data_IF_328973391028
#
_entry.id   IF_328973391028
#
_cell.length_a   1.000
_cell.length_b   1.000
_cell.length_c   1.000
_cell.angle_alpha   90.00
_cell.angle_beta   90.00
_cell.angle_gamma   90.00
#
_symmetry.space_group_name_H-M   'P 1'
#
loop_
_entity.id
_entity.type
_entity.pdbx_description
1 polymer ?
#
# COMPACT_ATOMS: atom_id res chain seq x y z
N UNK A 1 -7.19 19.65 -5.58
CA UNK A 1 -7.30 18.81 -6.77
C UNK A 1 -7.98 17.35 -6.45
N UNK A 2 -8.48 16.90 -7.80
CA UNK A 2 -9.06 15.58 -7.23
C UNK A 2 -7.50 14.34 -8.01
N UNK A 3 -7.29 13.99 -7.61
CA UNK A 3 -6.33 12.85 -7.84
C UNK A 3 -7.16 11.80 -9.07
N UNK A 4 -5.81 11.48 -9.47
CA UNK A 4 -6.17 10.10 -10.52
C UNK A 4 -5.82 8.97 -10.19
N UNK A 5 -6.40 7.68 -9.64
CA UNK A 5 -6.28 6.44 -8.89
C UNK A 5 -6.66 5.42 -9.34
N UNK A 6 -5.38 5.06 -10.47
CA UNK A 6 -5.73 3.85 -11.01
C UNK A 6 -5.76 2.39 -10.19
N UNK A 7 -6.80 1.68 -10.22
CA UNK A 7 -6.91 0.50 -9.55
C UNK A 7 -6.58 -0.78 -10.26
N UNK A 8 -5.41 -1.87 -10.11
CA UNK A 8 -5.79 -3.04 -10.98
C UNK A 8 -6.07 -3.71 -9.83
N UNK A 9 -6.66 -5.08 -10.87
CA UNK A 9 -7.42 -6.11 -10.20
C UNK A 9 -6.58 -7.54 -10.55
N UNK A 10 -5.55 -8.06 -10.01
CA UNK A 10 -4.86 -8.74 -10.65
C UNK A 10 -5.16 -10.39 -10.29
N UNK A 11 -5.87 -11.39 -11.40
CA UNK A 11 -5.89 -13.05 -11.20
C UNK A 11 -4.47 -13.35 -11.44
N UNK A 12 -4.19 -13.90 -10.31
CA UNK A 12 -2.89 -14.86 -10.35
C UNK A 12 -3.24 -16.60 -9.68
N UNK A 13 -2.41 -17.27 -10.46
CA UNK A 13 -2.29 -18.64 -10.43
C UNK A 13 -1.36 -19.08 -9.46
N UNK A 14 -1.06 -19.65 -8.12
CA UNK A 14 -0.23 -20.05 -7.34
C UNK A 14 0.85 -21.53 -7.49
N UNK A 15 2.12 -20.71 -7.90
CA UNK A 15 2.76 -22.46 -8.21
C UNK A 15 3.18 -23.34 -7.25
N UNK A 16 3.52 -22.59 -5.89
CA UNK A 16 4.24 -22.93 -4.95
C UNK A 16 3.21 -22.60 -3.47
N UNK A 17 3.58 -23.46 -2.73
CA UNK A 17 2.46 -23.00 -1.15
C UNK A 17 2.90 -21.65 -0.77
N UNK A 18 2.78 -20.67 -0.15
CA UNK A 18 3.19 -19.77 -0.30
C UNK A 18 2.55 -19.29 1.10
N UNK A 19 3.48 -18.84 2.66
CA UNK A 19 3.64 -18.21 4.34
C UNK A 19 2.86 -16.99 3.37
N UNK A 20 1.71 -16.55 4.48
CA UNK A 20 1.44 -15.01 5.06
C UNK A 20 2.53 -14.81 4.87
N UNK A 21 3.54 -14.39 5.37
CA UNK A 21 4.47 -14.00 5.92
C UNK A 21 5.22 -13.61 4.33
N UNK A 22 5.38 -14.32 3.84
CA UNK A 22 6.50 -14.29 2.66
C UNK A 22 5.59 -13.38 1.56
N UNK A 23 3.93 -13.53 1.66
CA UNK A 23 3.10 -13.01 0.53
C UNK A 23 3.85 -11.75 0.03
N UNK A 24 4.02 -11.00 0.52
CA UNK A 24 4.41 -9.66 0.11
C UNK A 24 5.14 -9.32 -0.78
N UNK A 25 6.51 -10.25 -0.09
CA UNK A 25 7.45 -10.23 -0.68
C UNK A 25 7.64 -10.99 -2.04
N UNK A 26 6.71 -11.96 -2.31
CA UNK A 26 6.64 -13.02 -3.14
C UNK A 26 5.99 -12.19 -4.34
N UNK A 27 4.93 -11.33 -3.74
CA UNK A 27 4.29 -10.37 -4.31
C UNK A 27 5.28 -8.61 -5.08
N UNK A 28 5.49 -8.51 -4.59
CA UNK A 28 7.23 -7.51 -4.55
C UNK A 28 7.58 -7.80 -5.73
N UNK A 29 8.21 -9.05 -6.24
CA UNK A 29 9.09 -9.70 -6.99
C UNK A 29 8.73 -9.54 -8.40
N UNK A 30 7.52 -10.01 -8.37
CA UNK A 30 6.76 -9.80 -9.19
C UNK A 30 6.43 -8.42 -9.94
N UNK A 31 6.24 -7.31 -9.36
CA UNK A 31 6.04 -5.87 -9.68
C UNK A 31 7.55 -4.80 -9.84
N UNK A 32 8.35 -5.79 -8.90
CA UNK A 32 9.90 -5.88 -9.60
C UNK A 32 10.82 -6.20 -10.84
N UNK A 33 10.06 -7.08 -11.19
CA UNK A 33 9.74 -7.82 -12.91
C UNK A 33 9.29 -6.73 -13.82
N UNK A 34 9.06 -6.51 -13.46
CA UNK A 34 8.17 -5.23 -14.59
C UNK A 34 8.74 -4.16 -14.41
N UNK A 35 9.11 -3.55 -12.95
CA UNK A 35 9.92 -2.53 -12.55
C UNK A 35 11.36 -2.79 -13.50
N UNK A 36 11.92 -3.59 -13.74
CA UNK A 36 13.01 -4.29 -14.46
C UNK A 36 13.27 -3.91 -15.46
N UNK A 37 11.76 -4.32 -16.45
CA UNK A 37 11.89 -4.75 -17.46
C UNK A 37 11.37 -3.07 -18.46
N UNK A 38 10.45 -2.66 -17.83
CA UNK A 38 9.97 -1.23 -18.52
C UNK A 38 10.84 0.23 -17.91
N UNK A 39 11.36 0.15 -16.75
CA UNK A 39 11.85 1.89 -16.32
C UNK A 39 12.71 0.81 -14.80
N UNK A 40 13.49 0.70 -15.21
CA UNK A 40 14.78 0.37 -14.28
C UNK A 40 14.87 1.17 -12.87
N UNK A 41 14.56 2.48 -13.04
CA UNK A 41 14.63 3.63 -11.62
C UNK A 41 13.71 3.26 -11.20
N UNK A 42 12.63 2.70 -11.52
CA UNK A 42 10.92 2.02 -10.58
C UNK A 42 11.72 1.33 -9.90
N UNK A 43 12.55 0.02 -10.02
CA UNK A 43 13.16 -0.25 -9.05
C UNK A 43 14.84 -0.38 -7.97
N UNK A 44 15.37 0.87 -8.90
CA UNK A 44 16.64 0.81 -8.67
C UNK A 44 16.45 2.51 -7.29
N UNK A 45 15.67 3.27 -7.86
CA UNK A 45 15.87 4.51 -6.91
C UNK A 45 15.19 4.56 -5.74
N UNK A 46 15.68 5.37 -4.91
CA UNK A 46 15.05 5.40 -3.44
C UNK A 46 14.05 6.60 -2.63
N UNK A 47 12.81 6.07 -3.99
CA UNK A 47 11.73 7.45 -3.86
C UNK A 47 10.29 7.61 -3.90
N UNK A 48 9.71 7.71 -3.53
CA UNK A 48 7.78 7.02 -3.64
C UNK A 48 7.57 6.96 -4.87
N UNK A 49 7.40 5.72 -5.38
CA UNK A 49 7.24 5.45 -6.74
C UNK A 49 5.54 5.59 -6.67
N UNK A 50 5.04 6.05 -5.31
CA UNK A 50 3.55 6.19 -5.90
C UNK A 50 2.40 4.97 -6.61
N UNK A 51 2.86 3.80 -5.95
CA UNK A 51 1.80 2.54 -5.91
C UNK A 51 2.03 2.08 -5.16
N UNK A 52 1.15 1.01 -4.49
CA UNK A 52 0.70 -0.02 -3.05
C UNK A 52 -0.12 -0.95 -3.93
N UNK A 53 -0.12 -1.98 -2.87
CA UNK A 53 -0.90 -3.71 -3.28
C UNK A 53 -0.94 -3.66 -1.85
N UNK A 54 -2.34 -4.44 -2.23
CA UNK A 54 -2.52 -5.92 -0.52
C UNK A 54 -2.09 -6.70 -1.24
N UNK A 55 -2.30 -7.53 -0.05
CA UNK A 55 -1.53 -9.39 -0.13
C UNK A 55 -2.78 -10.10 -1.02
N UNK A 56 -2.68 -11.21 -0.89
CA UNK A 56 -3.39 -12.29 -1.74
C UNK A 56 -4.46 -11.83 -1.08
N UNK A 57 -5.45 -12.11 -1.47
CA UNK A 57 -7.11 -12.56 -1.25
C UNK A 57 -8.05 -13.53 -2.20
N UNK A 58 -8.67 -14.71 -1.80
CA UNK A 58 -9.02 -14.91 -0.22
C UNK A 58 -7.72 -14.83 0.76
N UNK A 59 -7.99 -14.68 1.82
CA UNK A 59 -7.12 -14.66 2.79
C UNK A 59 -6.86 -16.15 3.41
N UNK A 60 -5.42 -16.77 3.36
CA UNK A 60 -5.11 -17.96 3.73
C UNK A 60 -6.10 -18.06 5.19
N UNK A 61 -6.27 -19.20 5.33
CA UNK A 61 -7.26 -19.35 6.63
C UNK A 61 -6.27 -20.16 7.66
N UNK A 62 -5.18 -20.88 6.98
CA UNK A 62 -4.03 -21.53 8.38
C UNK A 62 -2.40 -20.97 8.23
N UNK A 63 -2.95 -19.34 7.48
CA UNK A 63 -1.13 -18.69 7.33
C UNK A 63 -0.88 -19.44 6.19
N UNK A 64 -1.09 -20.14 5.63
CA UNK A 64 -0.74 -20.97 4.24
C UNK A 64 -1.72 -20.39 2.95
N UNK A 65 -1.25 -20.12 1.46
CA UNK A 65 -2.06 -20.07 0.46
C UNK A 65 -1.58 -21.32 0.01
N UNK A 66 -2.36 -21.97 -0.85
CA UNK A 66 -2.58 -23.03 -1.26
C UNK A 66 -1.83 -23.27 -2.60
N UNK A 67 -1.19 -23.49 -2.80
CA UNK A 67 -0.39 -24.27 -4.57
C UNK A 67 -1.80 -24.72 -5.56
N UNK A 68 -1.69 -24.32 -6.53
CA UNK A 68 -2.77 -24.59 -7.78
C UNK A 68 -4.01 -24.05 -7.08
N UNK A 69 -4.08 -23.03 -6.33
CA UNK A 69 -5.15 -21.94 -6.25
C UNK A 69 -5.26 -20.85 -7.16
N UNK A 70 -6.44 -20.07 -7.55
CA UNK A 70 -6.15 -18.86 -7.67
C UNK A 70 -6.14 -17.50 -6.68
N UNK A 71 -5.84 -16.55 -7.05
CA UNK A 71 -5.74 -15.73 -5.47
C UNK A 71 -6.01 -14.12 -6.25
N UNK A 72 -6.44 -13.04 -6.03
CA UNK A 72 -6.38 -11.88 -6.71
C UNK A 72 -5.84 -10.56 -5.44
N UNK A 73 -4.93 -9.94 -6.40
CA UNK A 73 -3.96 -9.04 -5.70
C UNK A 73 -5.06 -7.52 -6.45
N UNK A 74 -4.73 -6.42 -5.77
CA UNK A 74 -5.01 -5.39 -5.54
C UNK A 74 -3.89 -4.17 -5.97
N UNK A 75 -3.54 -3.80 -7.41
CA UNK A 75 -2.13 -2.54 -6.64
C UNK A 75 -3.46 -1.45 -7.14
N UNK A 76 -2.78 0.09 -6.63
CA UNK A 76 -2.99 0.98 -6.90
C UNK A 76 -1.80 1.83 -7.31
N UNK A 77 -2.44 2.58 -8.35
CA UNK A 77 -1.01 4.00 -8.25
C UNK A 77 -2.03 5.22 -8.87
N UNK A 78 -1.26 6.24 -8.11
CA UNK A 78 -1.08 7.69 -8.33
C UNK A 78 -0.78 8.26 -9.53
N UNK A 79 0.41 7.50 -10.23
CA UNK A 79 1.13 7.73 -11.30
C UNK A 79 1.00 7.39 -12.69
N UNK A 80 0.23 8.13 -13.47
CA UNK A 80 -0.50 7.47 -14.78
C UNK A 80 0.89 6.74 -15.83
N UNK A 81 2.16 6.97 -15.69
CA UNK A 81 3.30 6.47 -16.20
C UNK A 81 3.47 5.06 -15.50
N UNK A 82 3.48 4.86 -14.12
CA UNK A 82 3.15 3.56 -13.65
C UNK A 82 2.12 2.39 -14.09
N UNK A 83 0.80 3.13 -14.36
CA UNK A 83 -0.36 2.47 -14.37
C UNK A 83 -0.35 2.07 -16.21
N UNK A 84 0.23 2.71 -16.72
CA UNK A 84 0.35 2.38 -18.51
C UNK A 84 1.43 1.40 -18.54
N UNK A 85 2.30 1.60 -17.34
CA UNK A 85 3.36 0.22 -17.55
C UNK A 85 2.59 -1.05 -17.08
N UNK A 86 2.00 -0.68 -15.90
CA UNK A 86 1.28 -2.40 -15.44
C UNK A 86 -0.29 -2.63 -16.52
N UNK A 87 -0.59 -1.41 -17.29
CA UNK A 87 -1.70 -2.40 -17.83
C UNK A 87 -1.09 -2.74 -19.04
N UNK A 88 0.50 -2.82 -19.85
CA UNK A 88 1.15 -3.55 -20.70
C UNK A 88 1.81 -4.54 -20.23
N UNK A 89 1.95 -4.72 -19.22
CA UNK A 89 3.38 -5.22 -18.81
C UNK A 89 2.93 -6.55 -18.00
N UNK A 90 1.55 -6.11 -16.70
CA UNK A 90 1.48 -7.41 -15.86
C UNK A 90 0.65 -8.85 -16.29
N UNK A 91 0.10 -8.67 -17.42
CA UNK A 91 -0.60 -10.03 -18.00
C UNK A 91 0.06 -10.65 -19.05
N UNK A 92 2.01 -10.51 -18.99
CA UNK A 92 2.91 -10.61 -19.42
C UNK A 92 3.60 -12.16 -18.31
N UNK A 93 3.45 -11.74 -17.01
CA UNK A 93 4.25 -11.88 -16.11
C UNK A 93 3.81 -13.05 -15.69
N UNK A 94 5.05 -14.28 -15.52
CA UNK A 94 4.64 -15.96 -15.25
C UNK A 94 6.52 -16.11 -14.54
N UNK A 95 6.03 -16.25 -13.05
CA UNK A 95 7.86 -16.24 -12.30
C UNK A 95 7.32 -17.66 -11.72
N UNK A 96 8.30 -17.65 -10.65
CA UNK A 96 8.25 -19.38 -10.19
C UNK A 96 7.45 -19.17 -9.17
N UNK A 97 6.86 -17.68 -8.64
CA UNK A 97 5.43 -18.29 -7.67
C UNK A 97 4.13 -18.36 -8.34
N UNK A 98 3.78 -17.20 -9.25
CA UNK A 98 2.86 -16.65 -9.85
C UNK A 98 3.25 -16.78 -11.10
N UNK A 99 1.56 -17.21 -11.89
CA UNK A 99 1.02 -16.84 -13.31
C UNK A 99 -0.16 -16.29 -13.17
N UNK A 100 0.41 -14.87 -14.07
CA UNK A 100 -1.12 -13.67 -13.89
C UNK A 100 -1.80 -14.44 -15.27
N UNK A 101 -2.84 -14.53 -14.62
CA UNK A 101 -4.02 -14.77 -15.87
C UNK A 101 -5.32 -14.11 -16.01
N UNK A 102 -5.49 -12.58 -15.44
CA UNK A 102 -6.05 -11.50 -15.90
C UNK A 102 -5.64 -10.53 -15.52
N UNK A 103 -5.73 -9.16 -16.09
CA UNK A 103 -5.50 -7.94 -15.38
C UNK A 103 -6.61 -6.82 -15.88
N UNK A 104 -7.51 -6.53 -14.80
CA UNK A 104 -8.65 -5.56 -15.07
C UNK A 104 -8.10 -4.00 -14.10
N UNK A 105 -8.02 -3.23 -14.96
CA UNK A 105 -8.08 -1.73 -14.80
C UNK A 105 -9.17 -1.13 -14.67
N UNK A 106 -9.25 -0.24 -13.73
CA UNK A 106 -10.25 0.84 -13.43
C UNK A 106 -9.76 2.42 -12.77
N UNK A 107 -10.54 3.34 -13.05
CA UNK A 107 -9.96 4.69 -11.86
C UNK A 107 -11.01 4.21 -10.85
N UNK A 108 -10.53 5.10 -9.59
CA UNK A 108 -11.48 5.03 -8.44
C UNK A 108 -12.11 6.34 -8.33
N UNK A 109 -13.55 6.32 -8.34
CA UNK A 109 -14.10 7.81 -8.37
C UNK A 109 -14.21 8.16 -6.91
N UNK A 110 -13.79 9.38 -6.54
CA UNK A 110 -13.62 9.99 -5.52
C UNK A 110 -14.80 10.28 -4.93
N UNK A 111 -15.33 10.26 -3.74
CA UNK A 111 -16.37 10.79 -2.64
C UNK A 111 -15.61 10.97 -1.65
N UNK A 112 -16.96 11.94 -0.77
CA UNK A 112 -16.34 12.03 0.48
C UNK A 112 -16.31 10.68 1.67
N UNK A 113 -15.42 10.71 2.20
CA UNK A 113 -14.86 9.73 2.78
C UNK A 113 -14.98 9.80 4.41
N UNK A 114 -15.32 8.75 4.56
CA UNK A 114 -15.76 8.41 6.31
C UNK A 114 -14.59 7.94 6.99
N UNK A 115 -14.00 6.59 6.44
CA UNK A 115 -13.61 6.23 7.00
C UNK A 115 -12.25 5.67 6.03
N UNK A 116 -10.79 5.40 6.71
CA UNK A 116 -9.67 4.54 5.60
C UNK A 116 -9.35 3.17 6.84
N UNK A 117 -8.48 2.66 6.39
CA UNK A 117 -8.28 1.29 7.29
C UNK A 117 -7.61 -0.01 6.62
N UNK A 118 -6.61 -0.15 6.92
CA UNK A 118 -5.04 -0.63 6.50
C UNK A 118 -5.60 -1.87 6.23
N UNK A 119 -5.03 -2.80 4.86
CA UNK A 119 -5.62 -3.97 4.72
C UNK A 119 -3.89 -4.27 4.93
N UNK A 120 -2.90 -4.40 4.61
CA UNK A 120 -1.93 -4.65 4.79
C UNK A 120 -0.94 -3.47 6.15
N UNK A 121 -0.37 -4.30 6.65
CA UNK A 121 0.73 -3.27 7.71
C UNK A 121 1.38 -2.33 7.55
N UNK A 122 1.08 -1.25 8.22
CA UNK A 122 1.85 0.02 8.36
C UNK A 122 2.79 -0.24 8.95
N UNK A 123 4.03 0.34 8.42
CA UNK A 123 5.55 0.43 8.71
C UNK A 123 5.74 2.01 8.81
N UNK A 124 5.93 1.98 10.31
CA UNK A 124 6.73 3.79 10.12
C UNK A 124 8.32 3.47 11.30
N UNK A 125 8.93 3.43 10.92
CA UNK A 125 10.78 3.52 10.86
C UNK A 125 11.02 5.03 11.80
N UNK A 126 11.53 4.25 13.40
CA UNK A 126 12.26 5.52 13.80
C UNK A 126 14.04 4.55 13.49
N UNK A 127 15.08 5.70 12.84
CA UNK A 127 16.18 5.67 13.00
C UNK A 127 17.08 4.45 13.74
N UNK A 128 16.95 5.15 15.39
CA UNK A 128 17.75 4.74 16.59
C UNK A 128 16.54 3.23 16.73
N UNK A 129 15.24 3.41 17.17
CA UNK A 129 13.96 2.92 17.99
C UNK A 129 14.13 1.84 16.82
N UNK A 130 13.58 1.59 15.32
CA UNK A 130 13.07 0.71 14.73
C UNK A 130 11.68 0.36 14.83
N UNK A 131 11.00 -0.31 15.53
CA UNK A 131 9.30 -0.26 15.93
C UNK A 131 8.94 0.45 16.98
N UNK A 132 7.92 1.73 16.56
CA UNK A 132 7.32 2.51 16.96
C UNK A 132 6.84 2.18 18.84
N UNK A 133 5.63 1.38 18.94
CA UNK A 133 5.11 1.14 19.78
C UNK A 133 6.14 1.53 21.52
N UNK A 134 6.86 1.10 21.67
CA UNK A 134 7.34 1.13 22.74
C UNK A 134 8.62 2.34 23.01
N UNK A 135 8.31 3.20 21.91
CA UNK A 135 9.37 4.10 22.35
C UNK A 135 8.54 5.42 21.77
N UNK A 136 7.86 5.26 21.29
CA UNK A 136 6.71 6.48 21.10
C UNK A 136 5.26 6.46 21.13
N UNK A 137 4.84 7.51 21.33
CA UNK A 137 3.36 8.04 21.50
C UNK A 137 2.79 7.43 20.39
N UNK A 138 1.43 7.66 20.57
CA UNK A 138 0.33 7.73 19.84
C UNK A 138 0.55 8.93 18.69
N UNK A 139 0.42 9.74 19.16
CA UNK A 139 0.45 11.18 18.50
C UNK A 139 1.50 11.20 17.72
N UNK A 140 2.73 10.83 17.86
CA UNK A 140 4.28 10.69 17.50
C UNK A 140 3.23 9.98 15.82
N UNK A 141 3.49 9.13 16.49
CA UNK A 141 3.08 7.93 15.40
C UNK A 141 1.80 8.68 13.85
N UNK A 142 0.67 8.72 14.54
CA UNK A 142 -0.04 9.48 13.87
C UNK A 142 0.35 11.29 13.22
N UNK A 143 0.97 11.87 13.75
CA UNK A 143 2.05 12.70 13.07
C UNK A 143 2.95 12.58 11.84
N UNK A 144 3.64 11.21 12.27
CA UNK A 144 4.66 10.67 11.25
C UNK A 144 3.52 10.14 10.19
N UNK A 145 2.73 9.84 10.37
CA UNK A 145 1.76 9.11 9.01
C UNK A 145 1.35 10.80 8.23
N UNK A 146 0.71 11.55 9.11
CA UNK A 146 0.26 12.70 8.63
C UNK A 146 1.54 13.13 7.76
N UNK A 147 3.02 13.34 8.04
CA UNK A 147 3.83 13.87 7.59
C UNK A 147 4.37 13.80 6.20
N UNK A 148 4.38 12.11 6.14
CA UNK A 148 4.42 10.88 5.01
C UNK A 148 3.38 11.28 3.89
N UNK A 149 1.91 11.34 3.96
CA UNK A 149 0.90 11.55 3.31
C UNK A 149 0.87 13.06 2.71
N UNK A 150 0.95 13.99 3.88
CA UNK A 150 1.36 15.24 2.83
C UNK A 150 2.67 15.39 2.13
N UNK A 151 3.60 14.58 2.25
CA UNK A 151 4.91 15.02 1.44
C UNK A 151 4.55 14.08 0.06
N UNK A 152 4.04 13.27 0.07
CA UNK A 152 3.39 12.11 -1.01
C UNK A 152 2.28 12.95 -1.90
N UNK A 153 1.12 13.92 -1.38
CA UNK A 153 0.55 14.50 -1.75
C UNK A 153 1.13 15.65 -2.74
N UNK A 154 1.98 16.35 -1.69
CA UNK A 154 2.54 17.49 -2.49
C UNK A 154 3.38 17.17 -3.45
N UNK A 155 4.21 16.13 -3.98
CA UNK A 155 4.95 15.70 -4.53
C UNK A 155 3.81 15.03 -6.33
N UNK A 156 2.87 14.39 -6.10
CA UNK A 156 2.08 13.69 -6.76
C UNK A 156 1.00 15.19 -7.41
N UNK A 157 0.53 16.08 -6.10
CA UNK A 157 0.10 17.19 -7.13
C UNK A 157 0.70 18.87 -7.75
N UNK A 158 1.99 18.19 -7.31
CA UNK A 158 3.10 19.33 -8.08
C UNK A 158 2.65 20.59 -7.10
N UNK A 159 2.44 20.76 -5.62
CA UNK A 159 2.20 21.47 -4.59
C UNK A 159 2.87 21.46 -3.24
N UNK A 160 2.40 22.60 -2.98
CA UNK A 160 2.98 22.73 -1.21
C UNK A 160 2.24 23.98 -0.48
N UNK A 161 1.21 22.42 0.25
CA UNK A 161 -0.04 22.59 1.14
C UNK A 161 0.84 23.36 2.29
N UNK A 162 -0.57 24.06 3.08
CA UNK A 162 -0.57 24.65 4.28
C UNK A 162 -0.77 23.25 5.50
N UNK A 163 0.11 23.02 6.12
CA UNK A 163 -0.07 21.60 6.92
C UNK A 163 -0.74 21.89 8.61
N UNK A 164 -1.59 23.04 8.64
CA UNK A 164 -2.21 23.65 9.67
C UNK A 164 -4.19 22.88 9.39
N UNK A 165 -4.23 22.08 9.68
CA UNK A 165 -5.43 21.08 9.33
C UNK A 165 -5.04 19.93 9.89
N UNK A 166 -6.77 19.60 10.26
CA UNK A 166 -6.70 18.04 10.97
C UNK A 166 -6.98 16.94 10.26
N UNK A 167 -6.53 15.89 9.60
CA UNK A 167 -6.63 15.16 8.68
C UNK A 167 -7.37 14.12 9.19
N UNK A 168 -7.48 14.02 10.68
CA UNK A 168 -8.38 12.94 11.16
C UNK A 168 -9.25 13.37 12.68
N UNK A 169 -10.37 12.73 12.36
CA UNK A 169 -10.86 12.97 13.96
C UNK A 169 -10.35 11.77 15.16
N UNK A 170 -10.11 10.57 14.56
CA UNK A 170 -9.28 9.34 15.36
C UNK A 170 -8.80 8.52 14.41
N UNK A 171 -7.98 7.56 14.93
CA UNK A 171 -7.42 6.61 14.90
C UNK A 171 -7.19 5.49 15.90
N UNK A 172 -7.09 4.32 15.06
CA UNK A 172 -7.38 3.04 16.63
C UNK A 172 -6.39 1.97 15.92
N UNK A 173 -5.51 1.37 16.77
CA UNK A 173 -4.85 0.42 15.94
C UNK A 173 -5.69 -0.84 16.44
N UNK A 174 -6.21 -1.68 15.21
CA UNK A 174 -6.66 -2.67 15.30
C UNK A 174 -6.34 -4.27 16.11
N UNK A 175 -4.85 -4.45 15.93
CA UNK A 175 -4.22 -5.54 16.20
C UNK A 175 -3.62 -5.43 17.50
N UNK A 176 -3.34 -6.27 18.67
CA UNK A 176 -3.21 -6.45 19.86
C UNK A 176 -1.69 -6.79 19.70
N UNK A 177 -1.17 -7.46 18.90
CA UNK A 177 0.82 -7.23 19.01
C UNK A 177 0.92 -7.40 17.79
N UNK A 178 2.18 -6.72 17.16
CA UNK A 178 2.82 -6.33 16.14
C UNK A 178 2.66 -6.89 15.34
N UNK A 179 2.37 -6.96 13.75
CA UNK A 179 2.10 -7.87 12.77
C UNK A 179 3.96 -7.70 12.11
N UNK A 180 4.28 -9.36 12.46
CA UNK A 180 5.78 -9.28 11.99
C UNK A 180 5.70 -9.54 10.36
N UNK A 181 6.52 -9.30 9.20
CA UNK A 181 6.25 -9.40 8.09
C UNK A 181 8.14 -9.95 7.18
N UNK A 182 7.80 -10.48 6.66
CA UNK A 182 9.54 -11.23 6.38
C UNK A 182 9.81 -10.21 4.93
N UNK A 183 10.55 -9.41 5.17
CA UNK A 183 11.10 -8.18 4.12
C UNK A 183 12.94 -8.46 3.73
N UNK A 184 13.16 -9.72 2.49
CA UNK A 184 14.39 -9.85 2.38
C UNK A 184 14.75 -10.44 3.62
N UNK A 185 16.12 -10.02 4.42
CA UNK A 185 16.53 -11.18 5.18
C UNK A 185 16.08 -10.28 6.67
N UNK A 186 15.28 -9.47 7.19
CA UNK A 186 14.81 -8.93 7.97
C UNK A 186 13.50 -9.22 8.55
N UNK A 187 13.35 -8.76 9.47
CA UNK A 187 11.52 -8.57 9.96
C UNK A 187 11.06 -7.28 10.21
N UNK A 188 9.97 -7.29 9.62
CA UNK A 188 9.50 -5.63 9.59
C UNK A 188 7.96 -6.05 10.73
N UNK A 189 8.12 -4.75 11.80
CA UNK A 189 6.84 -5.07 12.51
C UNK A 189 5.58 -3.69 12.20
N UNK A 190 4.79 -3.87 11.99
CA UNK A 190 3.74 -3.11 11.39
C UNK A 190 2.08 -3.42 12.49
N UNK A 191 1.78 -2.30 12.11
CA UNK A 191 -0.13 -2.33 12.74
C UNK A 191 -0.74 -1.97 11.80
N UNK A 192 -2.13 -2.51 12.03
CA UNK A 192 -2.93 -2.18 11.73
C UNK A 192 -3.80 -0.82 11.71
N UNK A 193 -4.53 -0.08 11.08
CA UNK A 193 -4.96 1.06 11.84
C UNK A 193 -6.85 1.19 11.02
N UNK A 194 -7.35 1.76 11.99
CA UNK A 194 -8.49 2.16 11.14
C UNK A 194 -8.87 3.74 11.62
N UNK A 195 -8.82 4.35 10.79
CA UNK A 195 -8.85 6.13 10.83
C UNK A 195 -10.31 6.61 10.42
N UNK A 196 -10.79 7.60 10.87
CA UNK A 196 -12.13 8.05 10.73
C UNK A 196 -11.48 9.53 10.18
N UNK A 197 -11.81 9.87 8.93
CA UNK A 197 -11.47 11.16 8.08
C UNK A 197 -12.06 12.02 8.84
N UNK A 198 -11.29 13.47 8.83
CA UNK A 198 -11.79 14.56 8.59
C UNK A 198 -12.59 15.16 7.80
N UNK A 199 -13.99 16.17 7.71
CA UNK A 199 -14.48 16.13 6.59
C UNK A 199 -13.94 17.61 5.68
N UNK A 200 -13.09 18.31 6.37
CA UNK A 200 -12.47 19.08 5.75
C UNK A 200 -11.82 19.34 4.00
N UNK A 201 -11.43 20.00 3.51
CA UNK A 201 -11.29 19.37 2.29
C UNK A 201 -9.59 18.85 2.25
N UNK A 202 -8.79 19.33 2.63
CA UNK A 202 -7.81 19.19 2.85
C UNK A 202 -7.60 17.36 3.62
N UNK A 203 -7.87 17.13 4.39
CA UNK A 203 -8.45 16.02 5.17
C UNK A 203 -8.85 14.64 4.24
N UNK A 204 -9.52 15.29 3.32
CA UNK A 204 -10.32 14.14 2.17
C UNK A 204 -8.92 14.16 0.97
N UNK A 205 -8.58 15.21 0.83
CA UNK A 205 -7.29 15.23 -0.27
C UNK A 205 -5.85 14.44 0.04
N UNK A 206 -5.42 14.29 1.80
CA UNK A 206 -4.87 13.30 2.29
C UNK A 206 -5.70 11.82 2.52
N UNK A 207 -6.69 11.60 2.66
CA UNK A 207 -6.88 10.38 2.81
C UNK A 207 -7.09 9.61 2.12
N UNK A 208 -7.45 10.61 0.17
CA UNK A 208 -7.02 9.72 -1.17
C UNK A 208 -5.78 9.54 -1.36
N UNK A 209 -5.17 10.11 -1.21
CA UNK A 209 -3.42 10.00 -0.77
C UNK A 209 -3.08 8.69 -0.70
N UNK A 210 -3.76 8.60 0.89
CA UNK A 210 -3.35 6.94 1.53
C UNK A 210 -4.22 5.89 0.73
N UNK A 211 -5.05 6.07 -0.11
CA UNK A 211 -5.59 5.12 -0.81
C UNK A 211 -5.00 4.50 -1.65
N UNK A 212 -4.26 5.47 -2.79
CA UNK A 212 -3.79 6.08 -4.08
C UNK A 212 -1.93 5.09 -3.75
N UNK A 213 -1.66 6.06 -2.67
CA UNK A 213 -0.38 5.68 -2.24
C UNK A 213 0.15 5.24 -0.73
N UNK A 214 -0.67 4.59 -0.08
CA UNK A 214 -0.92 4.16 1.11
C UNK A 214 0.10 4.66 2.11
N UNK A 215 -0.60 4.33 3.58
CA UNK A 215 -0.12 5.07 4.55
C UNK A 215 1.35 4.62 5.26
N UNK A 216 2.05 5.51 5.64
CA UNK A 216 3.54 5.24 5.96
C UNK A 216 4.25 4.67 4.84
N UNK A 217 5.59 4.10 5.50
CA UNK A 217 6.42 3.81 4.69
C UNK A 217 6.39 2.53 3.36
N UNK A 218 7.47 2.06 2.67
CA UNK A 218 7.28 1.10 1.58
C UNK A 218 6.04 0.92 0.93
N UNK A 219 5.35 1.67 0.33
CA UNK A 219 4.42 1.37 -0.43
C UNK A 219 4.54 0.60 -1.62
N UNK A 220 5.47 1.04 -1.97
CA UNK A 220 5.84 -0.32 -3.58
C UNK A 220 6.16 -1.61 -2.87
N UNK A 221 6.34 -2.12 -1.73
CA UNK A 221 6.36 -3.25 -0.98
C UNK A 221 4.94 -3.86 -0.73
N UNK A 222 4.19 -3.12 -0.52
CA UNK A 222 2.65 -3.69 -0.59
C UNK A 222 2.33 -2.78 1.56
N UNK A 223 2.97 -2.40 1.66
CA UNK A 223 2.62 -1.77 3.16
C UNK A 223 1.69 -0.77 3.45
N UNK A 224 1.21 -0.49 4.10
CA UNK A 224 0.38 -0.02 4.50
C UNK A 224 -1.04 0.22 3.30
N UNK A 225 -1.12 -0.28 2.44
CA UNK A 225 -2.32 -0.71 1.76
C UNK A 225 -3.91 -0.47 2.79
N UNK A 226 -4.64 0.46 2.43
CA UNK A 226 -5.70 0.73 2.54
C UNK A 226 -7.21 0.27 1.74
N UNK A 227 -8.23 0.08 2.47
CA UNK A 227 -9.91 0.15 1.80
C UNK A 227 -9.79 1.21 2.60
N UNK A 228 -11.52 1.90 2.41
CA UNK A 228 -11.86 2.63 2.49
C UNK A 228 -13.80 2.52 2.58
N UNK A 229 -14.21 3.65 3.47
CA UNK A 229 -16.01 3.30 3.41
C UNK A 229 -16.36 4.80 3.13
N UNK A 230 -17.38 5.37 2.14
CA UNK A 230 -18.10 6.69 2.21
C UNK A 230 -18.53 6.96 3.02
N UNK A 231 -18.68 8.33 3.47
CA UNK A 231 -19.86 8.71 4.36
C UNK A 231 -20.99 8.86 3.34
#
# INVERSE_FOLDING_TARGET
>A
MKLKINEFRIKVFLRQDLSNNDALQAISKLFDTVAYQENKNLHTDNEYKFYTYNSLYPLAKDGVYEKGKVYSIIVRTTDVAVADIFSITLYKQDNSMFKVLGVERREIAQKPLQEIFSITPIIVRFDKEGYWREHHSMETFEGRLKVNLVKKYNLIAGTKIDENFDWINYIEITNRKPIATNYKNIQLLGDKVVIKVAQNEQAQQIAWTAVGASLGELSARGYGFVNYRYL
#
